data_IF_898033561488
#
_entry.id   IF_898033561488
#
_cell.length_a   1.000
_cell.length_b   1.000
_cell.length_c   1.000
_cell.angle_alpha   90.00
_cell.angle_beta   90.00
_cell.angle_gamma   90.00
#
_symmetry.space_group_name_H-M   'P 1'
#
loop_
_entity.id
_entity.type
_entity.pdbx_description
1 polymer ?
#
# COMPACT_ATOMS: atom_id res chain seq x y z
N UNK A 1 -7.58 18.30 8.46
CA UNK A 1 -8.76 17.59 8.53
C UNK A 1 -8.86 16.94 6.98
N UNK A 2 -8.90 15.57 6.41
CA UNK A 2 -9.10 15.16 5.13
C UNK A 2 -10.51 14.27 4.91
N UNK A 3 -10.38 14.15 3.70
CA UNK A 3 -11.85 13.61 2.83
C UNK A 3 -11.89 12.30 2.68
N UNK A 4 -12.99 11.56 2.24
CA UNK A 4 -12.92 10.70 1.60
C UNK A 4 -12.56 10.45 -0.07
N UNK A 5 -11.64 9.63 -0.68
CA UNK A 5 -11.37 9.59 -2.08
C UNK A 5 -11.95 8.80 -2.50
N UNK A 6 -13.19 8.76 -3.87
CA UNK A 6 -13.65 8.25 -4.67
C UNK A 6 -12.75 8.33 -6.17
N UNK A 7 -12.86 7.39 -6.59
CA UNK A 7 -12.14 6.95 -7.84
C UNK A 7 -13.47 7.06 -8.58
N UNK A 8 -13.04 7.82 -9.71
CA UNK A 8 -14.19 8.47 -10.74
C UNK A 8 -14.63 6.68 -11.12
N UNK A 9 -15.76 6.61 -12.14
CA UNK A 9 -15.83 5.42 -13.13
C UNK A 9 -15.65 5.86 -14.54
N UNK A 10 -14.76 5.03 -14.89
CA UNK A 10 -13.94 5.01 -16.00
C UNK A 10 -14.64 4.78 -17.15
N UNK A 11 -14.34 6.40 -18.26
CA UNK A 11 -15.33 6.67 -19.33
C UNK A 11 -14.55 5.94 -20.64
N UNK A 12 -13.18 5.34 -20.13
CA UNK A 12 -12.41 5.07 -21.84
C UNK A 12 -12.20 3.50 -21.72
N UNK A 13 -12.32 3.01 -22.93
CA UNK A 13 -12.45 1.61 -23.56
C UNK A 13 -11.13 0.66 -23.13
N UNK A 14 -10.99 0.53 -22.38
CA UNK A 14 -10.31 -0.58 -21.38
C UNK A 14 -10.54 -1.80 -21.88
N UNK A 15 -9.21 -2.75 -22.14
CA UNK A 15 -9.75 -4.00 -22.23
C UNK A 15 -10.23 -4.92 -21.19
N UNK A 16 -11.16 -5.80 -21.17
CA UNK A 16 -12.15 -6.74 -20.02
C UNK A 16 -11.17 -6.96 -18.77
N UNK A 17 -10.14 -7.16 -18.87
CA UNK A 17 -9.06 -8.22 -18.09
C UNK A 17 -8.73 -6.29 -17.25
N UNK A 18 -8.21 -5.52 -17.76
CA UNK A 18 -7.93 -4.50 -17.33
C UNK A 18 -8.93 -3.51 -16.73
N UNK A 19 -10.27 -3.67 -16.66
CA UNK A 19 -11.58 -2.78 -16.14
C UNK A 19 -12.09 -3.55 -15.04
N UNK A 20 -11.34 -5.43 -15.03
CA UNK A 20 -11.54 -6.28 -13.81
C UNK A 20 -10.56 -5.88 -12.57
N UNK A 21 -9.31 -4.98 -13.04
CA UNK A 21 -8.42 -4.21 -12.14
C UNK A 21 -8.86 -2.96 -11.81
N UNK A 22 -9.49 -2.17 -12.65
CA UNK A 22 -10.08 -0.99 -12.28
C UNK A 22 -11.06 -0.91 -11.12
N UNK A 23 -11.63 -2.04 -11.26
CA UNK A 23 -13.11 -3.02 -10.49
C UNK A 23 -12.29 -2.99 -9.32
N UNK A 24 -11.14 -3.58 -8.66
CA UNK A 24 -10.89 -3.89 -7.74
C UNK A 24 -10.29 -2.80 -7.31
N UNK A 25 -9.45 -2.11 -7.84
CA UNK A 25 -8.94 -0.58 -6.80
C UNK A 25 -10.25 -0.05 -6.71
N UNK A 26 -10.72 0.56 -7.68
CA UNK A 26 -12.50 1.33 -6.51
C UNK A 26 -12.61 0.39 -5.34
N UNK A 27 -12.92 -0.68 -5.42
CA UNK A 27 -13.14 -1.59 -4.13
C UNK A 27 -12.39 -1.49 -3.22
N UNK A 28 -10.99 -1.35 -3.60
CA UNK A 28 -9.42 -1.20 -2.62
C UNK A 28 -9.78 0.40 -1.90
N UNK A 29 -10.05 1.21 -2.78
CA UNK A 29 -10.10 2.73 -2.09
C UNK A 29 -11.69 2.63 -1.26
N UNK A 30 -12.75 2.04 -1.87
CA UNK A 30 -13.79 2.54 -1.62
C UNK A 30 -13.70 1.86 0.40
N UNK A 31 -12.99 0.74 0.22
CA UNK A 31 -13.12 -0.06 1.36
C UNK A 31 -11.56 0.73 2.39
N UNK A 32 -10.66 1.07 1.94
CA UNK A 32 -9.75 1.40 2.45
C UNK A 32 -9.88 3.42 3.15
N UNK A 33 -10.41 4.25 2.13
CA UNK A 33 -11.41 5.40 2.41
C UNK A 33 -12.43 5.85 3.20
N UNK A 34 -13.55 4.63 2.89
CA UNK A 34 -14.79 4.77 3.53
C UNK A 34 -15.20 4.18 4.65
N UNK A 35 -14.34 2.91 5.20
CA UNK A 35 -14.28 2.43 6.35
C UNK A 35 -12.74 2.75 7.00
N UNK A 36 -11.93 2.33 6.96
CA UNK A 36 -9.93 2.09 7.16
C UNK A 36 -9.99 3.64 7.82
N UNK A 37 -10.11 5.06 6.99
CA UNK A 37 -10.00 6.01 7.26
C UNK A 37 -10.98 6.94 8.71
N UNK A 38 -11.73 5.99 8.36
CA UNK A 38 -13.35 6.35 9.80
C UNK A 38 -12.99 5.65 10.74
N UNK A 39 -12.31 4.76 10.94
CA UNK A 39 -11.46 3.85 11.90
C UNK A 39 -10.47 4.27 12.41
N UNK A 40 -9.50 4.59 11.65
CA UNK A 40 -8.23 5.42 11.83
C UNK A 40 -8.45 6.68 12.57
N UNK A 41 -9.47 7.60 12.16
CA UNK A 41 -10.19 8.88 13.14
C UNK A 41 -10.43 8.59 14.28
N UNK A 42 -11.41 7.71 14.14
CA UNK A 42 -12.06 7.52 15.51
C UNK A 42 -10.99 7.39 16.78
N UNK A 43 -9.70 6.26 16.36
CA UNK A 43 -9.06 5.96 17.33
C UNK A 43 -7.71 6.61 16.87
N UNK A 44 -7.82 7.96 16.54
CA UNK A 44 -6.35 8.96 16.54
C UNK A 44 -5.48 8.62 16.06
N UNK A 45 -5.53 7.69 14.96
CA UNK A 45 -4.34 6.80 14.34
C UNK A 45 -4.05 6.81 12.90
N UNK A 46 -4.78 8.15 12.17
CA UNK A 46 -4.47 8.54 10.95
C UNK A 46 -3.25 8.78 10.83
N UNK A 47 -2.24 8.32 9.61
CA UNK A 47 -0.62 7.97 9.65
C UNK A 47 -0.42 8.84 8.08
N UNK A 48 -1.24 8.55 7.39
CA UNK A 48 -0.98 9.73 6.09
C UNK A 48 -2.24 10.50 5.70
N UNK A 49 -2.42 11.39 5.74
CA UNK A 49 -3.21 12.75 5.14
C UNK A 49 -3.31 12.48 3.63
N UNK A 50 -4.59 12.75 2.77
CA UNK A 50 -4.49 12.77 1.38
C UNK A 50 -3.60 13.91 1.07
N UNK A 51 -2.68 14.09 0.25
CA UNK A 51 -1.99 15.37 -0.39
C UNK A 51 -2.75 15.55 -1.21
N UNK A 52 -3.81 15.06 -1.87
CA UNK A 52 -4.46 16.19 -2.52
C UNK A 52 -5.91 16.63 -2.43
N UNK A 53 -6.27 16.21 -1.08
CA UNK A 53 -7.45 16.60 -0.02
C UNK A 53 -7.55 16.67 1.47
N UNK A 54 -6.69 17.67 1.81
CA UNK A 54 -6.65 18.15 3.20
C UNK A 54 -6.67 19.78 3.49
N UNK A 55 -7.30 19.66 4.44
CA UNK A 55 -7.34 21.26 5.07
C UNK A 55 -7.06 21.52 6.51
N UNK A 56 -6.00 22.28 6.82
CA UNK A 56 -5.14 22.65 8.25
C UNK A 56 -5.58 23.84 8.66
N UNK A 57 -5.84 24.12 10.59
CA UNK A 57 -5.72 25.43 10.96
C UNK A 57 -4.06 26.14 10.51
N UNK A 58 -4.52 27.05 10.14
CA UNK A 58 -3.16 27.76 10.61
C UNK A 58 -2.20 27.77 11.07
N UNK A 59 -2.66 27.68 12.44
CA UNK A 59 -2.09 27.73 13.50
C UNK A 59 -1.00 26.36 13.67
N UNK A 60 -1.70 25.82 13.57
CA UNK A 60 -1.33 23.84 13.77
C UNK A 60 -0.40 23.71 12.43
N UNK A 61 -0.66 23.84 10.96
CA UNK A 61 0.79 24.02 9.88
C UNK A 61 1.59 24.83 10.45
N UNK A 62 1.76 26.05 10.95
CA UNK A 62 2.53 27.08 11.47
C UNK A 62 3.68 26.74 12.43
N UNK A 63 2.82 25.14 12.95
CA UNK A 63 3.76 24.97 14.25
C UNK A 63 5.26 23.99 13.48
N UNK A 64 4.71 23.27 12.50
CA UNK A 64 5.29 22.48 11.60
C UNK A 64 6.55 23.40 11.00
N UNK A 65 7.60 22.00 10.29
CA UNK A 65 8.74 22.24 9.82
C UNK A 65 8.03 22.51 8.07
N UNK A 66 6.79 22.56 8.13
CA UNK A 66 6.35 22.55 6.42
C UNK A 66 6.75 21.23 5.66
N UNK A 67 6.81 21.08 4.37
CA UNK A 67 6.86 19.85 3.44
C UNK A 67 8.18 19.49 3.57
N UNK A 68 8.79 18.85 3.59
CA UNK A 68 9.88 18.42 3.94
C UNK A 68 10.12 16.90 2.50
N UNK A 69 11.66 17.82 1.81
CA UNK A 69 12.05 17.02 0.33
C UNK A 69 12.73 15.79 0.95
N UNK A 70 12.74 15.37 1.83
CA UNK A 70 13.62 14.33 2.19
C UNK A 70 13.00 13.29 1.58
N UNK A 71 11.70 12.86 1.85
CA UNK A 71 10.88 12.13 1.49
C UNK A 71 10.26 12.12 0.36
N UNK A 72 9.53 11.11 -0.85
CA UNK A 72 8.79 11.42 -1.54
C UNK A 72 6.97 10.86 -0.89
N UNK A 73 7.48 11.17 0.26
CA UNK A 73 5.78 11.28 0.49
C UNK A 73 5.63 12.26 2.08
N UNK A 74 5.52 13.37 1.29
CA UNK A 74 5.22 15.26 1.94
C UNK A 74 4.53 14.99 3.05
N UNK A 75 3.29 14.44 2.04
CA UNK A 75 2.01 14.38 3.19
C UNK A 75 1.84 13.66 4.47
N UNK A 76 2.86 12.27 4.05
CA UNK A 76 2.76 11.53 5.72
C UNK A 76 3.86 11.89 6.65
N UNK A 77 4.43 12.67 6.11
CA UNK A 77 5.71 13.51 6.61
C UNK A 77 5.40 14.62 7.75
N UNK A 78 4.02 15.44 6.89
CA UNK A 78 3.74 16.38 7.51
C UNK A 78 2.68 15.91 8.69
N UNK A 79 1.91 14.66 8.60
CA UNK A 79 1.23 14.33 9.08
C UNK A 79 1.35 14.09 10.87
N UNK A 80 2.66 13.15 10.68
CA UNK A 80 3.61 12.88 11.88
C UNK A 80 4.49 13.96 12.59
N UNK A 81 4.69 14.75 11.71
CA UNK A 81 5.37 16.19 12.68
C UNK A 81 4.18 16.61 13.37
N UNK A 82 2.59 16.71 12.63
CA UNK A 82 1.62 17.48 13.52
C UNK A 82 1.26 16.66 14.94
N UNK A 83 1.50 15.00 14.55
CA UNK A 83 1.19 14.28 15.61
C UNK A 83 2.28 14.72 16.85
N UNK A 84 2.90 15.16 16.71
CA UNK A 84 4.81 15.23 17.48
C UNK A 84 5.01 16.73 17.89
N UNK A 85 4.54 17.38 17.09
CA UNK A 85 4.60 19.03 17.51
C UNK A 85 3.33 19.59 17.80
N UNK A 86 2.40 19.55 17.32
CA UNK A 86 1.05 19.97 17.91
C UNK A 86 -0.10 18.60 18.87
N UNK A 87 0.20 18.24 19.20
CA UNK A 87 -0.78 16.90 20.28
C UNK A 87 -2.01 17.65 21.19
N UNK A 88 -2.16 19.01 21.31
CA UNK A 88 -3.44 19.46 21.13
C UNK A 88 -4.15 19.63 19.23
N UNK A 89 -3.96 19.23 18.57
CA UNK A 89 -4.75 19.28 17.72
C UNK A 89 -4.91 17.87 16.77
N UNK A 90 -6.43 17.45 16.77
CA UNK A 90 -6.80 16.52 16.32
C UNK A 90 -6.89 16.26 14.64
N UNK A 91 -5.79 15.15 14.31
CA UNK A 91 -6.41 14.68 12.91
C UNK A 91 -7.66 13.87 12.71
N UNK A 92 -8.24 14.15 11.76
CA UNK A 92 -9.71 13.91 11.73
C UNK A 92 -9.84 13.47 10.49
N UNK A 93 -10.67 12.39 9.91
CA UNK A 93 -11.27 12.22 8.15
C UNK A 93 -12.99 12.48 8.48
N UNK A 94 -13.58 13.22 7.43
CA UNK A 94 -14.92 13.84 7.33
C UNK A 94 -15.58 12.57 6.45
N UNK A 95 -16.18 11.65 6.39
CA UNK A 95 -16.65 11.37 5.43
C UNK A 95 -17.57 11.71 4.44
N UNK A 96 -18.20 12.59 4.49
CA UNK A 96 -19.29 13.27 3.79
C UNK A 96 -18.60 14.30 2.38
N UNK A 97 -17.25 14.42 3.20
CA UNK A 97 -16.18 15.18 2.30
C UNK A 97 -16.03 14.41 1.10
N UNK A 98 -16.28 14.29 0.06
CA UNK A 98 -15.54 13.81 -0.98
C UNK A 98 -14.79 14.30 -2.28
N UNK A 99 -13.73 14.00 -2.35
CA UNK A 99 -12.99 14.37 -3.69
C UNK A 99 -12.94 13.21 -4.59
N UNK A 100 -13.02 13.44 -6.11
CA UNK A 100 -12.64 12.81 -7.65
C UNK A 100 -11.92 12.27 -8.17
N UNK A 101 -11.40 11.62 -8.12
CA UNK A 101 -9.97 10.87 -8.63
C UNK A 101 -9.86 10.18 -9.82
N UNK A 102 -9.14 10.59 -10.97
CA UNK A 102 -9.36 9.68 -11.63
C UNK A 102 -8.55 8.07 -11.94
N UNK A 103 -9.46 7.12 -12.15
CA UNK A 103 -8.71 5.84 -12.39
C UNK A 103 -7.29 5.99 -13.04
N UNK A 104 -6.32 4.67 -12.20
CA UNK A 104 -5.06 4.63 -13.14
C UNK A 104 -5.07 4.52 -14.41
N UNK A 105 -3.99 5.01 -15.60
CA UNK A 105 -4.20 4.55 -17.12
C UNK A 105 -3.96 3.33 -17.43
N UNK A 106 -3.01 2.52 -16.43
CA UNK A 106 -2.04 0.92 -16.61
C UNK A 106 -1.58 0.65 -15.51
N UNK A 107 -1.35 -0.62 -15.57
CA UNK A 107 -0.83 -1.68 -14.80
C UNK A 107 0.67 -0.82 -14.65
N UNK A 108 1.85 -0.03 -15.36
CA UNK A 108 2.55 0.26 -14.55
C UNK A 108 2.74 1.54 -13.91
N UNK A 109 1.63 2.48 -14.08
CA UNK A 109 1.27 3.61 -13.04
C UNK A 109 0.58 3.14 -11.51
N UNK A 110 -0.35 1.98 -11.78
CA UNK A 110 -0.69 1.12 -10.75
C UNK A 110 0.72 0.70 -9.78
N UNK A 111 1.39 -0.11 -10.50
CA UNK A 111 2.60 -0.22 -10.23
C UNK A 111 3.56 0.81 -8.95
N UNK A 112 3.95 1.56 -10.09
CA UNK A 112 4.66 3.17 -9.94
C UNK A 112 3.86 3.61 -8.32
N UNK A 113 3.12 3.80 -8.66
CA UNK A 113 1.96 4.43 -7.12
C UNK A 113 2.35 3.73 -6.27
N UNK A 114 1.78 2.26 -6.39
CA UNK A 114 2.23 1.48 -4.60
C UNK A 114 3.57 1.24 -4.40
N UNK A 115 4.21 1.04 -5.18
CA UNK A 115 5.91 1.34 -4.92
C UNK A 115 6.07 2.67 -4.19
N UNK A 116 5.42 3.51 -4.57
CA UNK A 116 5.85 5.38 -4.26
C UNK A 116 5.40 5.42 -2.65
N UNK A 117 4.08 4.95 -2.27
CA UNK A 117 3.38 4.73 -1.36
C UNK A 117 4.43 4.22 -0.08
N UNK A 118 4.32 2.63 -0.42
CA UNK A 118 5.04 1.72 0.32
C UNK A 118 6.53 2.69 0.78
N UNK A 119 7.43 3.01 -0.22
CA UNK A 119 8.67 3.39 -0.06
C UNK A 119 8.57 4.73 1.10
N UNK A 120 7.75 5.74 0.46
CA UNK A 120 7.37 6.92 1.64
C UNK A 120 6.79 6.90 2.84
N UNK A 121 6.14 5.79 3.22
CA UNK A 121 5.98 5.35 4.33
C UNK A 121 7.44 5.02 5.22
N UNK A 122 8.15 4.16 4.50
CA UNK A 122 9.37 3.47 4.86
C UNK A 122 10.16 5.17 4.66
N UNK A 123 10.41 5.93 4.15
CA UNK A 123 11.34 6.70 4.71
C UNK A 123 11.17 7.81 6.07
N UNK A 124 9.49 7.72 5.71
CA UNK A 124 8.77 8.51 6.94
C UNK A 124 9.55 7.77 8.44
N UNK A 125 8.48 6.71 8.38
CA UNK A 125 9.17 5.61 9.03
C UNK A 125 11.01 5.99 10.09
N UNK A 126 11.46 6.26 8.69
CA UNK A 126 12.92 6.13 9.28
C UNK A 126 13.59 7.58 9.94
N UNK A 127 12.32 8.85 9.84
CA UNK A 127 12.62 9.92 9.88
C UNK A 127 12.24 10.20 11.33
N UNK A 128 10.49 9.64 11.71
CA UNK A 128 9.94 9.57 13.06
C UNK A 128 10.49 8.42 13.64
N UNK A 129 11.65 7.49 13.77
CA UNK A 129 12.12 6.72 14.92
C UNK A 129 11.33 6.90 15.98
N UNK A 130 11.80 7.86 16.53
CA UNK A 130 11.47 8.10 18.29
C UNK A 130 9.96 7.76 18.57
N UNK A 131 8.91 8.62 17.66
CA UNK A 131 7.80 8.71 18.01
C UNK A 131 7.44 7.04 17.53
N UNK A 132 7.62 5.96 16.63
CA UNK A 132 7.58 5.20 16.73
C UNK A 132 7.67 4.13 17.39
N UNK A 133 9.11 4.21 18.33
CA UNK A 133 9.58 3.72 19.45
C UNK A 133 8.86 3.85 20.56
N UNK A 134 8.22 5.01 20.78
CA UNK A 134 7.27 5.34 21.75
C UNK A 134 6.38 5.13 22.04
N UNK A 135 5.46 4.75 20.45
CA UNK A 135 3.76 4.61 20.65
C UNK A 135 3.84 3.25 20.18
N UNK A 136 5.15 2.11 19.70
CA UNK A 136 5.24 0.75 19.66
C UNK A 136 4.84 0.26 21.14
N UNK A 137 5.37 0.23 21.86
CA UNK A 137 5.17 -0.07 23.52
C UNK A 137 4.18 -0.37 24.08
N UNK A 138 3.07 0.38 23.80
CA UNK A 138 1.78 0.44 24.03
C UNK A 138 1.00 -0.71 23.21
N UNK A 139 1.08 -2.04 23.69
CA UNK A 139 0.59 -3.01 23.05
C UNK A 139 -1.33 -3.22 22.77
N UNK A 140 -2.05 -1.96 23.54
CA UNK A 140 -3.26 -2.45 23.86
C UNK A 140 -3.60 -0.51 23.24
N UNK A 141 -2.94 0.17 22.29
CA UNK A 141 -3.21 0.84 21.49
C UNK A 141 -3.38 1.63 20.10
N UNK A 142 -4.06 1.84 19.35
CA UNK A 142 -4.07 2.31 17.81
C UNK A 142 -2.86 3.32 17.76
N UNK A 143 -1.86 3.50 17.15
CA UNK A 143 -0.99 4.18 17.34
C UNK A 143 -0.74 4.82 15.15
N UNK A 144 -0.40 5.93 14.57
CA UNK A 144 -0.21 5.82 13.23
C UNK A 144 1.17 5.26 13.37
N UNK A 145 2.20 5.21 14.40
CA UNK A 145 3.28 4.46 14.15
C UNK A 145 3.22 3.05 14.06
N UNK A 146 2.39 2.86 14.70
CA UNK A 146 1.77 0.99 15.05
C UNK A 146 1.08 0.55 13.52
N UNK A 147 0.28 1.54 12.90
CA UNK A 147 -0.53 1.21 12.08
C UNK A 147 0.32 0.90 10.68
N UNK A 148 1.78 2.06 10.72
CA UNK A 148 2.52 1.58 9.39
C UNK A 148 3.40 0.74 9.71
N UNK A 149 3.92 0.27 11.39
CA UNK A 149 4.35 -0.86 11.37
C UNK A 149 3.77 -2.51 10.98
N UNK A 150 2.27 -2.43 11.33
CA UNK A 150 1.99 -3.96 11.10
C UNK A 150 1.44 -4.01 9.65
N UNK A 151 1.48 -2.90 8.90
CA UNK A 151 1.06 -2.89 7.59
C UNK A 151 2.82 -3.32 6.96
N UNK A 152 4.07 -2.99 7.69
CA UNK A 152 5.16 -3.57 6.58
C UNK A 152 5.94 -4.76 7.72
N UNK A 153 5.57 -5.35 8.71
CA UNK A 153 6.00 -6.53 9.20
C UNK A 153 5.27 -7.40 9.07
N UNK A 154 4.08 -7.70 9.05
CA UNK A 154 2.83 -8.25 8.58
C UNK A 154 3.07 -8.85 7.25
N UNK A 155 3.73 -8.14 6.38
CA UNK A 155 4.32 -8.45 5.02
C UNK A 155 5.26 -9.56 4.74
N UNK A 156 6.22 -10.14 6.13
CA UNK A 156 7.11 -10.67 5.88
C UNK A 156 6.32 -12.33 5.89
N UNK A 157 5.80 -12.80 6.80
CA UNK A 157 5.36 -14.15 7.38
C UNK A 157 3.86 -14.25 6.40
N UNK A 158 3.57 -13.15 5.35
CA UNK A 158 2.96 -13.38 3.78
C UNK A 158 3.57 -14.41 2.95
N UNK A 159 5.15 -13.82 2.87
CA UNK A 159 6.46 -14.40 1.79
C UNK A 159 6.98 -15.41 2.15
N UNK A 160 6.68 -15.82 3.39
CA UNK A 160 6.96 -17.07 4.12
C UNK A 160 5.99 -18.26 3.33
N UNK A 161 4.89 -18.06 4.26
CA UNK A 161 3.60 -19.27 3.68
C UNK A 161 3.23 -18.92 2.58
N UNK A 162 3.96 -18.24 1.36
CA UNK A 162 3.92 -18.41 -0.10
C UNK A 162 4.66 -18.96 -1.06
N UNK A 163 5.60 -19.06 0.02
CA UNK A 163 6.87 -20.15 -0.98
C UNK A 163 7.32 -21.45 0.18
N UNK A 164 6.50 -21.45 1.56
CA UNK A 164 7.13 -22.73 2.48
C UNK A 164 5.78 -23.63 1.55
N UNK A 165 4.16 -23.23 1.41
CA UNK A 165 3.71 -24.47 0.75
C UNK A 165 3.71 -25.16 -0.44
N UNK A 166 4.66 -24.62 -1.39
CA UNK A 166 4.94 -25.77 -2.35
C UNK A 166 6.31 -26.01 -1.89
N UNK A 167 7.03 -25.32 -0.95
CA UNK A 167 7.99 -26.57 -0.46
C UNK A 167 7.55 -27.64 0.04
N UNK A 168 6.54 -27.79 0.84
CA UNK A 168 5.74 -28.76 1.23
C UNK A 168 5.95 -30.10 0.24
N UNK A 169 5.98 -29.89 -0.86
CA UNK A 169 5.80 -31.28 -1.67
C UNK A 169 6.77 -31.84 -1.35
N UNK A 170 8.05 -31.51 -1.61
CA UNK A 170 9.32 -31.86 -1.28
C UNK A 170 9.45 -32.67 0.23
N UNK A 171 8.44 -32.74 1.40
CA UNK A 171 8.68 -33.53 2.35
C UNK A 171 7.61 -34.33 1.91
N UNK A 172 7.02 -34.75 1.26
CA UNK A 172 6.53 -35.87 0.78
C UNK A 172 4.84 -35.56 0.67
N UNK A 173 4.53 -34.44 1.24
CA UNK A 173 2.93 -34.17 1.03
C UNK A 173 2.03 -34.10 -0.38
N UNK A 174 1.02 -34.10 -0.26
CA UNK A 174 0.31 -34.72 -1.66
C UNK A 174 -0.07 -33.66 -2.18
N UNK A 175 0.00 -33.24 -3.79
CA UNK A 175 -0.45 -32.41 -4.43
C UNK A 175 -2.35 -31.25 -3.64
N UNK A 176 -2.98 -32.82 -3.69
CA UNK A 176 -4.29 -32.50 -3.23
C UNK A 176 -4.55 -31.53 -1.68
N UNK A 177 -3.45 -31.86 -0.84
CA UNK A 177 -3.20 -31.53 -0.04
C UNK A 177 -3.35 -29.65 0.10
N UNK A 178 -2.31 -29.39 -0.98
CA UNK A 178 -1.45 -28.33 -0.90
C UNK A 178 -2.64 -27.43 -1.62
N UNK A 179 -3.60 -27.93 -2.74
CA UNK A 179 -4.70 -27.51 -3.58
C UNK A 179 -5.71 -26.95 -3.03
N UNK A 180 -6.11 -28.00 -1.75
CA UNK A 180 -7.16 -27.85 -0.89
C UNK A 180 -6.36 -26.20 0.14
N UNK A 181 -5.33 -26.53 0.51
CA UNK A 181 -4.90 -25.02 1.54
C UNK A 181 -4.88 -24.26 0.58
N UNK A 182 -4.93 -24.08 -0.58
CA UNK A 182 -4.23 -22.94 -1.08
C UNK A 182 -5.93 -22.27 -1.61
N UNK A 183 -6.86 -23.40 -1.60
CA UNK A 183 -8.36 -22.75 -1.73
C UNK A 183 -8.78 -22.62 -0.86
N UNK A 184 -9.02 -23.30 0.36
CA UNK A 184 -9.62 -22.46 2.19
C UNK A 184 -8.80 -21.28 2.31
N UNK A 185 -7.36 -21.10 2.03
CA UNK A 185 -7.00 -19.60 1.73
C UNK A 185 -7.62 -18.44 1.26
N UNK A 186 -7.55 -18.93 0.13
CA UNK A 186 -8.48 -18.03 -0.87
C UNK A 186 -9.89 -17.84 -0.37
N UNK A 187 -10.06 -18.60 -0.06
CA UNK A 187 -12.11 -18.76 0.60
C UNK A 187 -12.35 -17.68 1.49
N UNK A 188 -10.88 -18.15 2.63
CA UNK A 188 -10.98 -17.64 3.77
C UNK A 188 -10.99 -15.89 3.60
N UNK A 189 -9.43 -15.39 2.48
CA UNK A 189 -9.39 -14.39 1.67
C UNK A 189 -11.02 -13.68 1.29
N UNK A 190 -11.33 -14.42 0.31
CA UNK A 190 -12.44 -13.90 -0.19
C UNK A 190 -13.80 -13.96 0.88
N UNK A 191 -14.03 -14.62 2.17
CA UNK A 191 -14.77 -13.93 2.99
C UNK A 191 -14.76 -12.45 4.19
N UNK A 192 -13.51 -11.95 4.05
CA UNK A 192 -12.58 -11.39 4.31
C UNK A 192 -13.47 -10.04 3.84
N UNK A 193 -12.87 -10.03 2.20
CA UNK A 193 -12.78 -8.99 1.52
C UNK A 193 -14.20 -8.63 0.81
N UNK A 194 -15.37 -9.72 1.00
CA UNK A 194 -17.08 -9.65 1.03
C UNK A 194 -17.43 -9.03 2.40
N UNK A 195 -16.95 -9.32 3.54
CA UNK A 195 -17.38 -8.42 4.37
C UNK A 195 -16.95 -6.90 4.54
N UNK A 196 -15.67 -6.75 4.15
CA UNK A 196 -15.18 -5.43 4.22
C UNK A 196 -16.29 -4.56 3.42
N UNK A 197 -16.09 -5.40 1.83
CA UNK A 197 -16.75 -4.38 0.91
C UNK A 197 -18.54 -4.91 1.06
N UNK A 198 -19.15 -5.78 1.84
CA UNK A 198 -20.58 -5.32 2.46
C UNK A 198 -20.56 -4.50 3.37
N UNK A 199 -19.59 -4.19 4.50
CA UNK A 199 -19.71 -2.98 5.46
C UNK A 199 -19.66 -1.74 4.62
N UNK A 200 -18.76 -1.57 3.41
CA UNK A 200 -18.10 -0.50 3.00
C UNK A 200 -19.60 0.10 1.87
N UNK A 201 -20.21 -0.99 1.06
CA UNK A 201 -21.76 -0.69 0.92
C UNK A 201 -23.13 -0.72 1.58
N UNK A 202 -22.85 -0.54 2.81
CA UNK A 202 -23.90 -0.43 3.95
C UNK A 202 -23.61 0.89 4.14
N UNK A 203 -22.45 1.48 4.40
CA UNK A 203 -22.30 2.80 4.42
C UNK A 203 -22.03 3.75 3.51
N UNK A 204 -21.99 3.12 2.15
CA UNK A 204 -22.04 4.36 0.94
C UNK A 204 -23.24 4.93 0.34
N UNK A 205 -23.36 6.10 0.14
CA UNK A 205 -24.58 6.41 -0.55
C UNK A 205 -25.14 5.92 -1.69
N UNK A 206 -26.41 5.98 -2.03
CA UNK A 206 -27.14 5.52 -3.31
C UNK A 206 -26.50 5.69 -4.48
N UNK A 207 -25.62 6.45 -4.97
CA UNK A 207 -24.49 6.35 -6.06
C UNK A 207 -23.61 5.41 -6.63
N UNK A 208 -22.68 5.38 -5.21
CA UNK A 208 -21.91 4.23 -4.90
C UNK A 208 -22.55 2.92 -4.88
N UNK A 209 -23.02 3.09 -4.36
CA UNK A 209 -24.23 1.64 -3.84
C UNK A 209 -24.29 0.83 -4.98
N UNK A 210 -25.17 1.58 -6.14
CA UNK A 210 -25.39 1.18 -7.75
C UNK A 210 -24.14 1.12 -8.18
N UNK A 211 -23.29 1.94 -8.22
CA UNK A 211 -21.83 1.30 -8.81
C UNK A 211 -21.48 -0.04 -8.29
N UNK A 212 -21.23 -0.17 -6.80
CA UNK A 212 -20.77 -1.07 -6.35
C UNK A 212 -21.31 -2.71 -6.39
N UNK A 213 -22.50 -2.36 -6.46
CA UNK A 213 -23.94 -3.54 -7.26
C UNK A 213 -23.21 -4.19 -8.63
N UNK A 214 -23.00 -3.16 -9.66
CA UNK A 214 -22.19 -3.56 -10.83
C UNK A 214 -21.53 -4.09 -11.09
N UNK A 215 -20.42 -3.77 -10.02
CA UNK A 215 -19.17 -4.44 -9.91
C UNK A 215 -18.93 -5.65 -9.03
N UNK A 216 -19.48 -6.11 -8.53
CA UNK A 216 -20.00 -6.71 -7.19
C UNK A 216 -19.09 -8.12 -7.69
N UNK A 217 -19.27 -8.75 -8.71
CA UNK A 217 -18.38 -9.99 -9.41
C UNK A 217 -16.98 -9.80 -9.13
N UNK A 218 -16.55 -8.69 -9.05
CA UNK A 218 -14.29 -8.48 -9.35
C UNK A 218 -14.67 -8.46 -7.34
N UNK A 219 -15.76 -8.98 -6.79
CA UNK A 219 -14.78 -9.03 -5.45
C UNK A 219 -14.48 -10.50 -5.49
N UNK A 220 -14.89 -11.53 -5.95
CA UNK A 220 -14.09 -12.80 -6.49
C UNK A 220 -13.02 -12.83 -6.85
N UNK A 221 -12.19 -11.44 -7.42
CA UNK A 221 -10.78 -10.92 -8.15
C UNK A 221 -10.21 -10.35 -7.05
N UNK A 222 -10.33 -9.85 -5.73
CA UNK A 222 -9.80 -9.64 -4.84
C UNK A 222 -8.95 -10.24 -4.09
N UNK A 223 -8.74 -11.22 -3.88
CA UNK A 223 -7.77 -11.51 -3.19
C UNK A 223 -6.53 -12.00 -4.21
N UNK A 224 -6.61 -12.07 -5.38
CA UNK A 224 -5.59 -12.10 -6.36
C UNK A 224 -5.49 -10.41 -6.98
N UNK A 225 -5.63 -9.75 -7.25
CA UNK A 225 -5.56 -8.70 -6.82
C UNK A 225 -4.82 -7.60 -5.97
N UNK A 226 -5.03 -8.52 -4.82
CA UNK A 226 -4.60 -8.42 -3.11
C UNK A 226 -3.04 -8.77 -3.38
N UNK A 227 -2.60 -9.81 -3.98
CA UNK A 227 -1.52 -10.62 -3.87
C UNK A 227 -0.88 -9.91 -5.35
N UNK A 228 -1.19 -9.32 -6.50
CA UNK A 228 -0.66 -8.68 -7.22
C UNK A 228 -0.13 -6.96 -6.53
N UNK A 229 -0.70 -6.54 -5.62
CA UNK A 229 -0.82 -5.53 -4.91
C UNK A 229 0.77 -5.67 -3.84
N UNK A 230 0.60 -6.85 -3.25
CA UNK A 230 1.37 -7.18 -1.98
C UNK A 230 2.73 -7.27 -2.90
N UNK A 231 3.14 -7.99 -4.44
CA UNK A 231 4.70 -7.87 -4.94
C UNK A 231 4.20 -6.34 -5.23
N UNK A 232 3.44 -5.63 -5.71
CA UNK A 232 4.10 -4.30 -6.18
C UNK A 232 4.73 -3.48 -4.56
N UNK A 233 3.92 -3.27 -3.88
CA UNK A 233 4.43 -3.13 -2.43
C UNK A 233 6.13 -3.74 -2.05
N UNK A 234 6.04 -5.02 -1.86
CA UNK A 234 7.23 -5.40 -1.76
C UNK A 234 8.32 -5.08 -2.45
N UNK A 235 8.05 -4.73 -3.67
CA UNK A 235 9.34 -3.83 -4.67
C UNK A 235 9.49 -2.73 -4.20
N UNK A 236 8.70 -1.65 -3.64
CA UNK A 236 8.75 -0.47 -2.91
C UNK A 236 9.49 -0.82 -1.60
N UNK A 237 9.88 -1.74 -1.03
CA UNK A 237 11.29 -2.52 0.39
C UNK A 237 12.38 -2.70 -0.34
N UNK A 238 12.03 -3.33 -1.56
CA UNK A 238 13.84 -3.54 -2.01
C UNK A 238 14.28 -2.20 -2.76
N UNK A 239 13.40 -1.52 -3.36
CA UNK A 239 14.01 0.07 -3.91
C UNK A 239 14.36 0.97 -3.05
N UNK A 240 13.55 0.89 -1.52
CA UNK A 240 13.59 2.05 -0.88
C UNK A 240 15.17 1.56 0.24
N UNK A 241 15.70 0.87 -0.40
CA UNK A 241 16.73 -0.23 -0.07
C UNK A 241 18.32 0.10 -0.42
N UNK A 242 17.69 -0.01 -2.02
CA UNK A 242 18.73 0.48 -3.06
C UNK A 242 19.28 0.98 -3.66
N UNK A 243 18.14 2.45 -3.97
CA UNK A 243 18.01 3.51 -4.41
C UNK A 243 17.20 4.88 -3.42
N UNK A 244 18.82 5.91 -4.19
CA UNK A 244 18.38 7.52 -3.53
C UNK A 244 16.47 7.69 -3.56
N UNK A 245 16.24 8.46 -2.80
CA UNK A 245 14.87 8.83 -2.84
C UNK A 245 14.45 9.83 -3.77
N UNK A 246 13.75 8.97 -4.60
CA UNK A 246 13.72 10.23 -6.36
C UNK A 246 11.92 9.78 -6.52
N UNK A 247 11.03 10.72 -6.65
CA UNK A 247 9.88 10.69 -6.89
C UNK A 247 9.40 10.12 -8.26
N UNK A 248 10.42 9.82 -9.48
CA UNK A 248 9.99 8.76 -10.63
C UNK A 248 10.74 7.00 -10.40
N UNK A 249 9.29 6.52 -10.17
CA UNK A 249 9.72 5.08 -10.32
C UNK A 249 9.65 4.70 -11.66
N UNK A 250 11.01 3.75 -12.02
CA UNK A 250 10.43 3.40 -13.66
C UNK A 250 10.19 2.11 -13.73
N UNK A 251 9.39 1.71 -15.09
CA UNK A 251 8.41 0.89 -15.13
C UNK A 251 9.07 -0.38 -14.69
N UNK A 252 8.74 -1.21 -14.29
CA UNK A 252 9.02 -2.68 -13.32
C UNK A 252 9.67 -3.88 -14.59
N UNK A 253 9.15 -3.58 -15.47
CA UNK A 253 9.83 -4.54 -16.55
C UNK A 253 11.52 -4.01 -16.86
N UNK A 254 11.17 -2.25 -16.84
CA UNK A 254 12.87 -1.79 -17.41
C UNK A 254 13.48 -1.51 -15.85
N UNK A 255 13.17 -1.70 -14.77
CA UNK A 255 13.97 -1.85 -13.09
C UNK A 255 14.41 -3.48 -13.41
N UNK A 256 13.93 -4.19 -13.65
CA UNK A 256 14.38 -5.80 -13.65
C UNK A 256 15.69 -5.79 -15.23
N UNK A 257 14.84 -5.08 -15.98
CA UNK A 257 15.99 -5.73 -16.91
C UNK A 257 17.36 -4.79 -16.60
N UNK A 258 17.00 -3.47 -16.07
CA UNK A 258 18.54 -2.87 -15.82
C UNK A 258 19.21 -3.49 -14.76
N UNK A 259 18.33 -4.00 -13.76
CA UNK A 259 19.15 -4.94 -12.47
C UNK A 259 19.82 -6.33 -13.14
N UNK A 260 19.35 -6.54 -14.03
CA UNK A 260 20.39 -7.80 -14.37
C UNK A 260 21.31 -7.19 -15.51
N UNK A 261 20.91 -6.61 -16.29
CA UNK A 261 22.17 -5.44 -16.60
C UNK A 261 23.61 -5.21 -15.92
N UNK A 262 23.01 -4.67 -15.08
CA UNK A 262 24.34 -4.41 -13.60
C UNK A 262 24.58 -5.57 -13.33
N UNK A 263 23.62 -6.78 -12.75
CA UNK A 263 24.57 -7.82 -12.32
C UNK A 263 25.24 -8.76 -12.80
N UNK A 264 24.71 -8.50 -14.12
CA UNK A 264 25.90 -9.00 -15.54
C UNK A 264 27.09 -8.62 -15.73
N UNK A 265 26.85 -7.57 -15.19
CA UNK A 265 28.59 -6.29 -15.68
C UNK A 265 29.08 -6.79 -14.43
N UNK A 266 28.47 -6.70 -13.18
CA UNK A 266 30.14 -7.08 -11.54
C UNK A 266 29.96 -8.20 -11.65
N UNK A 267 29.24 -9.44 -12.41
CA UNK A 267 29.61 -11.13 -12.76
C UNK A 267 31.00 -10.79 -13.34
N UNK A 268 30.99 -9.84 -14.63
CA UNK A 268 32.25 -10.43 -15.36
C UNK A 268 33.10 -9.15 -15.09
N UNK A 269 33.25 -8.05 -14.10
CA UNK A 269 34.33 -7.55 -13.46
C UNK A 269 34.76 -8.57 -12.30
N UNK A 270 33.55 -8.92 -11.34
CA UNK A 270 34.07 -10.32 -10.60
C UNK A 270 35.45 -11.24 -11.21
N UNK A 271 34.42 -12.04 -12.56
CA UNK A 271 35.32 -13.35 -13.32
C UNK A 271 36.83 -12.93 -13.42
N UNK A 272 37.10 -11.05 -14.19
CA UNK A 272 38.19 -10.41 -14.02
C UNK A 272 38.87 -10.32 -13.10
N UNK A 273 37.98 -9.95 -12.09
CA UNK A 273 39.07 -9.93 -10.86
C UNK A 273 39.67 -10.94 -10.62
N UNK A 274 39.16 -12.38 -10.84
CA UNK A 274 39.91 -13.77 -10.77
C UNK A 274 41.22 -14.26 -11.60
N UNK A 275 40.24 -13.78 -12.79
CA UNK A 275 41.80 -14.04 -13.69
C UNK A 275 43.03 -13.01 -13.38
N UNK A 276 42.87 -11.83 -13.04
CA UNK A 276 44.00 -10.77 -12.05
C UNK A 276 45.22 -11.81 -11.03
N UNK A 277 44.13 -12.71 -10.19
CA UNK A 277 44.45 -13.10 -9.34
C UNK A 277 45.57 -14.44 -9.28
N UNK A 278 45.68 -14.67 -10.70
CA UNK A 278 46.28 -15.97 -10.67
C UNK A 278 47.47 -15.98 -12.19
N UNK A 279 47.60 -14.17 -12.53
CA UNK A 279 48.75 -14.16 -12.89
C UNK A 279 49.85 -13.35 -11.78
#
# INVERSE_FOLDING_TARGET
MTGFIEILPEDEAHPFWFQQILNCEYLEYLTVFGIGRSYQSLFRSIYTLSGAFTAFRREALAATLLYNAETVSEDTDLTFQLYERTPSFRVANFPDVRIYVQPITSLAALYSQRVRWQRGQLEVSALHKKLIRQRASSLLGFSPARTLLVDHTLSFPRLVWMFFLPILMTFGYSLSLLVAAYLFMYLFYLMLETTWAGAAYAFADDQTRTHVRRIWPSVFLMPLYRVMIFFFRFSGFLIALTEPGTWRITSPLWQIQAGLMDLRLRWRLFLRSLRRQEE
#
